data_IF_874991608891
#
_entry.id   IF_874991608891
#
_cell.length_a   1.000
_cell.length_b   1.000
_cell.length_c   1.000
_cell.angle_alpha   90.00
_cell.angle_beta   90.00
_cell.angle_gamma   90.00
#
_symmetry.space_group_name_H-M   'P 1'
#
loop_
_entity.id
_entity.type
_entity.pdbx_description
1 polymer ?
#
# COMPACT_ATOMS: atom_id res chain seq x y z
N UNK A 1 -7.28 13.98 6.57
CA UNK A 1 -6.43 13.61 5.76
C UNK A 1 -6.27 12.02 6.58
N UNK A 2 -7.19 10.90 6.12
CA UNK A 2 -5.66 9.33 7.14
C UNK A 2 -5.02 8.83 6.02
N UNK A 3 -3.98 8.53 7.53
CA UNK A 3 -2.37 8.28 7.03
C UNK A 3 -2.39 6.98 7.16
N UNK A 4 -1.84 5.70 6.09
CA UNK A 4 -1.76 4.97 6.25
C UNK A 4 0.01 4.35 6.30
N UNK A 5 0.31 3.58 7.25
CA UNK A 5 1.58 2.87 7.16
C UNK A 5 1.67 1.57 6.22
N UNK A 6 2.52 1.84 5.01
CA UNK A 6 2.43 0.69 4.14
C UNK A 6 3.70 -0.14 4.24
N UNK A 7 3.76 -1.37 4.04
CA UNK A 7 4.57 -2.35 4.13
C UNK A 7 4.20 -2.67 2.45
N UNK A 8 5.56 -2.38 1.65
CA UNK A 8 5.65 -2.99 0.38
C UNK A 8 6.97 -4.10 0.40
N UNK A 9 6.59 -5.79 0.33
CA UNK A 9 7.17 -6.66 0.06
C UNK A 9 7.24 -7.29 -1.32
N UNK A 10 8.27 -6.97 -2.31
CA UNK A 10 8.70 -7.38 -3.57
C UNK A 10 10.01 -8.64 -3.69
N UNK A 11 9.58 -9.78 -4.12
CA UNK A 11 10.37 -10.59 -3.96
C UNK A 11 11.74 -9.90 -4.39
N UNK A 12 13.10 -10.01 -4.17
CA UNK A 12 14.14 -9.72 -4.87
C UNK A 12 14.30 -8.12 -4.35
N UNK A 13 13.66 -7.80 -3.70
CA UNK A 13 13.81 -6.00 -2.95
C UNK A 13 13.95 -5.98 -1.72
N UNK A 14 13.99 -4.80 -1.07
CA UNK A 14 14.12 -4.26 0.50
C UNK A 14 12.85 -4.34 0.40
N UNK A 15 12.30 -3.86 1.53
CA UNK A 15 10.92 -3.68 2.15
C UNK A 15 10.74 -2.08 2.46
N UNK A 16 9.85 -1.84 1.43
CA UNK A 16 9.77 -0.36 1.04
C UNK A 16 8.52 -0.19 2.71
N UNK A 17 8.91 0.12 3.46
CA UNK A 17 8.12 0.99 4.29
C UNK A 17 7.81 2.42 4.09
N UNK A 18 6.61 3.08 3.96
CA UNK A 18 5.79 4.13 4.25
C UNK A 18 4.79 4.85 4.63
N UNK A 19 4.87 5.45 5.68
CA UNK A 19 3.32 6.45 5.92
C UNK A 19 3.22 7.48 4.68
N UNK A 20 1.82 7.06 3.93
CA UNK A 20 1.28 8.35 3.42
C UNK A 20 0.14 7.92 3.32
N UNK A 21 -0.93 8.99 2.67
CA UNK A 21 -2.12 8.92 2.09
C UNK A 21 -2.59 7.86 0.84
N UNK A 22 -3.65 7.53 1.00
CA UNK A 22 -4.00 6.17 -0.30
C UNK A 22 -3.93 7.18 -1.45
N UNK A 23 -4.23 8.50 -1.43
CA UNK A 23 -3.65 8.82 -3.11
C UNK A 23 -2.11 9.03 -3.23
N UNK A 24 -1.59 9.13 -2.07
CA UNK A 24 0.44 9.05 -2.41
C UNK A 24 0.87 7.45 -2.27
N UNK A 25 -0.35 7.00 -1.73
CA UNK A 25 0.50 5.63 -1.97
C UNK A 25 0.45 5.32 -3.52
N UNK A 26 -0.99 5.62 -4.05
CA UNK A 26 -1.00 5.71 -5.51
C UNK A 26 0.08 6.22 -6.69
N UNK A 27 0.89 7.45 -6.25
CA UNK A 27 1.75 7.64 -6.56
C UNK A 27 3.08 6.98 -6.90
N UNK A 28 3.24 6.32 -5.28
CA UNK A 28 4.42 5.57 -4.95
C UNK A 28 4.58 4.40 -5.74
N UNK A 29 3.34 3.53 -5.84
CA UNK A 29 3.12 2.05 -6.67
C UNK A 29 3.53 2.25 -7.88
N UNK A 30 3.34 3.36 -8.62
CA UNK A 30 3.55 4.24 -10.07
C UNK A 30 5.14 4.15 -10.24
N UNK A 31 5.54 4.75 -9.28
CA UNK A 31 6.98 5.13 -9.09
C UNK A 31 7.82 4.15 -9.03
N UNK A 32 7.99 3.06 -8.25
CA UNK A 32 7.75 1.71 -7.71
C UNK A 32 8.13 0.90 -9.05
N UNK A 33 7.34 1.13 -10.22
CA UNK A 33 7.25 0.34 -11.23
C UNK A 33 7.00 -1.21 -11.10
N UNK A 34 5.94 -1.45 -10.28
CA UNK A 34 6.27 -3.12 -9.92
C UNK A 34 6.10 -3.44 -10.41
N UNK A 35 6.39 -4.71 -11.09
CA UNK A 35 6.55 -5.62 -11.78
C UNK A 35 5.27 -6.29 -12.08
N UNK A 36 4.79 -6.50 -12.84
CA UNK A 36 3.68 -6.81 -13.33
C UNK A 36 2.20 -6.45 -13.22
N UNK A 37 1.89 -4.92 -12.39
CA UNK A 37 0.64 -4.68 -12.11
C UNK A 37 0.24 -3.07 -13.03
N UNK A 38 -0.54 -2.79 -13.72
CA UNK A 38 -1.14 -1.61 -13.75
C UNK A 38 -2.13 -1.74 -12.69
N UNK A 39 -2.40 -0.62 -11.41
CA UNK A 39 -2.58 -0.08 -10.72
C UNK A 39 -3.36 -1.00 -9.99
N UNK A 40 -3.37 -1.33 -8.70
CA UNK A 40 -4.22 -3.03 -8.24
C UNK A 40 -5.48 -2.49 -8.27
N UNK A 41 -6.46 -3.65 -8.60
CA UNK A 41 -7.80 -3.87 -9.43
C UNK A 41 -8.61 -2.94 -8.09
N UNK A 42 -7.85 -3.20 -6.69
CA UNK A 42 -8.30 -2.60 -5.19
C UNK A 42 -8.36 -1.23 -5.24
N UNK A 43 -7.21 -0.71 -5.86
CA UNK A 43 -6.87 0.59 -5.91
C UNK A 43 -8.04 1.66 -7.06
N UNK A 44 -8.14 0.57 -7.76
CA UNK A 44 -8.68 1.17 -8.84
C UNK A 44 -9.99 1.20 -9.29
N UNK A 45 -10.99 -0.09 -8.69
CA UNK A 45 -12.29 -0.30 -8.40
C UNK A 45 -13.19 0.27 -7.60
N UNK A 46 -12.57 1.08 -6.73
CA UNK A 46 -13.38 1.90 -6.03
C UNK A 46 -12.80 3.38 -5.72
N UNK A 47 -12.86 4.61 -6.93
CA UNK A 47 -11.73 5.75 -7.51
C UNK A 47 -12.77 6.31 -5.82
N UNK A 48 -14.32 6.22 -5.77
CA UNK A 48 -14.85 6.66 -4.44
C UNK A 48 -14.48 6.29 -3.08
N UNK A 49 -13.10 5.41 -2.95
CA UNK A 49 -13.19 4.83 -1.66
C UNK A 49 -11.97 5.66 -0.83
N UNK A 50 -12.79 6.92 0.04
CA UNK A 50 -11.91 7.32 0.49
C UNK A 50 -10.95 6.95 1.67
N UNK A 51 -11.51 5.82 2.25
CA UNK A 51 -11.07 5.35 3.27
C UNK A 51 -10.50 3.48 2.68
N UNK A 52 -9.59 2.82 3.38
CA UNK A 52 -9.30 0.99 3.42
C UNK A 52 -9.46 1.58 5.21
N UNK A 53 -9.89 -0.05 4.89
CA UNK A 53 -10.11 -0.69 6.29
C UNK A 53 -8.88 -0.52 7.12
N UNK A 54 -9.24 -0.44 8.94
CA UNK A 54 -7.32 0.10 9.89
C UNK A 54 -6.88 -1.01 9.85
N UNK A 55 -7.00 -2.03 8.81
CA UNK A 55 -5.74 -2.79 8.31
C UNK A 55 -5.82 -3.67 7.49
N UNK A 56 -4.86 -4.45 6.91
CA UNK A 56 -5.23 -4.95 5.65
C UNK A 56 -3.62 -5.76 4.86
N UNK A 57 -4.09 -6.64 4.11
CA UNK A 57 -2.93 -7.19 3.17
C UNK A 57 -3.75 -8.01 2.41
N UNK A 58 -2.65 -7.03 0.93
CA UNK A 58 -2.54 -7.62 -0.38
C UNK A 58 -1.55 -8.36 -0.58
N UNK A 59 -2.11 -9.57 -1.46
CA UNK A 59 -0.77 -10.27 -1.87
C UNK A 59 -1.08 -10.73 -3.76
N UNK A 60 0.02 -10.24 -4.15
CA UNK A 60 0.07 -9.94 -5.60
C UNK A 60 1.07 -11.66 -6.04
N UNK A 61 0.55 -12.75 -6.30
CA UNK A 61 0.72 -14.31 -6.52
C UNK A 61 0.13 -14.39 -7.99
N UNK A 62 0.20 -13.68 -9.01
CA UNK A 62 -0.22 -13.19 -10.35
C UNK A 62 0.99 -14.55 -11.35
N UNK A 63 1.63 -15.80 -10.11
CA UNK A 63 2.20 -16.86 -10.77
C UNK A 63 3.17 -16.47 -11.71
N UNK A 64 3.80 -15.40 -11.66
CA UNK A 64 5.30 -15.21 -12.03
C UNK A 64 6.34 -14.75 -11.01
N UNK A 65 7.44 -14.65 -11.16
CA UNK A 65 8.67 -14.72 -10.36
C UNK A 65 8.85 -13.37 -9.58
N UNK A 66 7.94 -12.42 -10.05
CA UNK A 66 7.65 -11.17 -8.78
C UNK A 66 6.39 -11.10 -7.99
N UNK A 67 6.12 -12.08 -6.89
CA UNK A 67 4.94 -12.28 -5.50
C UNK A 67 5.71 -10.85 -5.23
N UNK A 68 4.68 -10.28 -4.86
CA UNK A 68 4.81 -8.74 -3.99
C UNK A 68 3.73 -8.53 -3.12
N UNK A 69 3.83 -8.47 -2.01
CA UNK A 69 2.63 -8.13 -0.82
C UNK A 69 2.20 -6.36 -0.45
N UNK A 70 1.80 -5.96 -0.47
CA UNK A 70 1.20 -4.94 0.09
C UNK A 70 0.41 -4.99 2.00
N UNK A 71 1.40 -4.42 3.20
CA UNK A 71 0.39 -4.66 4.09
C UNK A 71 0.38 -3.11 4.22
N UNK A 72 -0.88 -2.94 5.05
CA UNK A 72 -1.47 -1.73 5.48
C UNK A 72 -1.78 -1.34 7.12
N UNK A 73 -1.57 -0.61 7.40
CA UNK A 73 -2.33 -0.52 9.07
C UNK A 73 -2.85 1.20 9.19
N UNK A 74 -4.28 1.53 9.24
CA UNK A 74 -4.29 3.27 9.54
C UNK A 74 -3.51 3.63 10.74
N UNK A 75 -2.81 4.51 10.47
CA UNK A 75 -2.25 5.30 11.03
C UNK A 75 -3.62 7.05 11.49
N UNK A 76 -3.99 6.84 12.69
CA UNK A 76 -4.35 7.35 13.58
C UNK A 76 -3.38 8.76 13.97
N UNK A 77 -2.99 8.76 13.52
CA UNK A 77 -1.87 10.40 13.50
C UNK A 77 -2.72 11.47 14.30
N UNK A 78 -3.19 11.80 15.26
CA UNK A 78 -2.75 12.75 16.15
C UNK A 78 -1.12 13.04 16.50
N UNK A 79 -0.45 13.63 16.35
CA UNK A 79 0.67 13.91 17.17
C UNK A 79 0.61 13.86 18.61
N UNK A 80 0.77 12.54 19.21
CA UNK A 80 0.24 12.97 20.58
C UNK A 80 -0.75 11.65 21.33
N UNK A 81 -0.57 11.05 21.57
CA UNK A 81 -0.07 9.77 22.88
C UNK A 81 0.93 8.70 23.07
N UNK A 82 2.02 9.32 23.71
CA UNK A 82 2.59 8.23 24.42
C UNK A 82 1.95 8.25 25.35
N UNK A 83 1.20 7.00 25.75
CA UNK A 83 2.18 6.96 27.22
C UNK A 83 1.71 4.99 27.08
#
# INVERSE_FOLDING_TARGET
MTHYAWTIKAGGQQDVQKVTTLPELYDVLQMLKLPGIAPPAWLTMDPWRDELPSDGRFVCNEGCANEWSVVWTKVAYGPGDKD
#
